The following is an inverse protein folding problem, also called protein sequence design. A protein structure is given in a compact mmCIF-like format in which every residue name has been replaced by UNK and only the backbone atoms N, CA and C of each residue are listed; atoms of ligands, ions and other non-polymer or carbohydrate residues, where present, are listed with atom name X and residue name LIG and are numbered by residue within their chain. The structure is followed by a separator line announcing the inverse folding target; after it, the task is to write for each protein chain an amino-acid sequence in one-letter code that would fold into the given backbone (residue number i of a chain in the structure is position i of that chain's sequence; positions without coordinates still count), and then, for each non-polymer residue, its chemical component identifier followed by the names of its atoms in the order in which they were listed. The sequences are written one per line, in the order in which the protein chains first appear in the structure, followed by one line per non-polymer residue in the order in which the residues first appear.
data_IF_356057416363
#
_entry.id   IF_356057416363
#
_cell.length_a   1.000
_cell.length_b   1.000
_cell.length_c   1.000
_cell.angle_alpha   90.00
_cell.angle_beta   90.00
_cell.angle_gamma   90.00
#
_symmetry.space_group_name_H-M   'P 1'
#
loop_
_entity.id
_entity.type
_entity.pdbx_description
1 polymer ?
#
# COMPACT_ATOMS: atom_id res chain seq x y z
N UNK A 1 20.02 6.00 0.32
CA UNK A 1 19.40 5.47 1.40
C UNK A 1 18.55 6.63 2.41
N UNK A 2 17.39 6.86 2.71
CA UNK A 2 15.93 7.05 2.84
C UNK A 2 16.70 7.58 5.01
N UNK A 3 16.95 8.80 5.32
CA UNK A 3 17.44 8.93 6.74
C UNK A 3 16.44 8.64 7.52
N UNK A 4 16.85 8.27 8.62
CA UNK A 4 16.10 8.10 9.73
C UNK A 4 14.52 9.40 10.26
N UNK A 5 15.36 10.42 10.00
CA UNK A 5 14.63 11.68 10.31
C UNK A 5 13.41 11.83 9.14
N UNK A 6 14.15 11.45 7.46
CA UNK A 6 12.95 11.53 6.36
C UNK A 6 11.60 10.82 6.27
N UNK A 7 12.12 9.24 7.31
CA UNK A 7 10.82 8.52 8.09
C UNK A 7 10.50 8.79 9.13
N UNK A 8 10.86 9.56 10.03
CA UNK A 8 9.74 9.94 11.12
C UNK A 8 9.14 11.49 10.32
N UNK A 9 9.24 11.82 9.42
CA UNK A 9 8.74 13.48 8.73
C UNK A 9 7.64 12.22 8.12
N UNK A 10 7.80 11.28 7.20
CA UNK A 10 6.53 10.82 6.76
C UNK A 10 5.76 10.21 7.53
N UNK A 11 5.98 9.38 8.52
CA UNK A 11 5.15 8.82 9.51
C UNK A 11 4.25 9.91 10.56
N UNK A 12 4.80 11.29 10.60
CA UNK A 12 4.51 12.52 10.96
C UNK A 12 3.41 13.14 10.36
N UNK A 13 4.03 13.34 9.05
CA UNK A 13 2.98 13.76 7.80
C UNK A 13 1.66 12.86 7.71
N UNK A 14 2.00 10.96 7.67
CA UNK A 14 0.93 10.39 7.54
C UNK A 14 -0.56 10.83 9.07
N UNK A 15 0.67 10.17 10.17
CA UNK A 15 -0.86 10.67 11.19
C UNK A 15 -1.27 12.22 10.93
N UNK A 16 -0.72 13.00 10.32
CA UNK A 16 -1.42 14.53 10.56
C UNK A 16 -2.73 14.33 9.23
N UNK A 17 -2.51 13.87 8.23
CA UNK A 17 -2.97 13.55 7.17
C UNK A 17 -4.27 12.59 7.38
N UNK A 18 -4.03 11.67 8.43
CA UNK A 18 -4.93 10.72 9.02
C UNK A 18 -6.24 11.59 9.67
N UNK A 19 -5.67 12.15 10.71
CA UNK A 19 -6.51 12.90 11.86
C UNK A 19 -6.86 13.89 10.99
N UNK A 20 -6.66 14.37 9.75
CA UNK A 20 -7.30 15.68 9.12
C UNK A 20 -8.54 14.86 8.14
N UNK A 21 -8.23 13.72 8.18
CA UNK A 21 -9.00 13.04 7.30
C UNK A 21 -10.52 12.54 7.63
N UNK A 22 -9.94 11.65 9.12
CA UNK A 22 -10.94 11.53 10.33
C UNK A 22 -11.67 12.48 10.69
N UNK A 23 -11.55 13.57 10.58
CA UNK A 23 -12.06 15.09 11.18
C UNK A 23 -12.63 15.60 9.86
N UNK A 24 -12.30 15.44 9.08
CA UNK A 24 -13.06 15.77 7.51
C UNK A 24 -14.93 14.31 6.91
N UNK A 25 -14.76 13.33 7.57
CA UNK A 25 -15.72 12.41 7.37
C UNK A 25 -16.63 12.69 8.49
N UNK A 26 -16.12 12.96 10.07
CA UNK A 26 -16.93 13.05 10.91
C UNK A 26 -17.68 14.33 10.88
N UNK A 27 -17.19 15.20 10.32
CA UNK A 27 -17.77 16.63 9.69
C UNK A 27 -18.58 16.60 8.55
N UNK A 28 -18.94 15.71 7.44
CA UNK A 28 -19.50 15.66 6.00
C UNK A 28 -19.53 17.13 5.49
N UNK A 29 -18.49 17.71 5.95
CA UNK A 29 -18.16 18.90 5.25
C UNK A 29 -17.66 18.51 3.69
N UNK A 30 -18.30 19.49 2.94
CA UNK A 30 -17.82 19.24 1.04
C UNK A 30 -16.42 19.76 1.07
N UNK A 31 -15.64 18.86 -0.19
CA UNK A 31 -14.41 19.29 -0.09
C UNK A 31 -14.08 20.71 -0.18
N UNK A 32 -13.27 21.28 0.56
CA UNK A 32 -12.78 23.08 0.52
C UNK A 32 -12.36 23.54 -0.23
N UNK A 33 -11.68 22.37 -1.40
CA UNK A 33 -11.50 22.78 -2.90
C UNK A 33 -12.49 22.00 -3.72
N UNK A 34 -13.11 23.88 -3.87
CA UNK A 34 -14.05 23.76 -5.55
C UNK A 34 -13.60 23.84 -6.73
N UNK A 35 -13.94 23.08 -7.25
CA UNK A 35 -13.22 22.48 -8.88
C UNK A 35 -13.20 24.13 -9.52
N UNK A 36 -12.44 25.04 -9.25
CA UNK A 36 -12.01 26.53 -9.70
C UNK A 36 -10.42 27.05 -9.75
N UNK A 37 -9.43 25.70 -10.41
CA UNK A 37 -8.38 26.36 -11.08
C UNK A 37 -8.18 25.24 -12.20
N UNK A 38 -8.27 25.89 -13.40
CA UNK A 38 -7.82 25.51 -14.59
C UNK A 38 -6.58 24.73 -14.64
N UNK A 39 -6.05 24.52 -13.54
CA UNK A 39 -5.18 23.40 -13.31
C UNK A 39 -5.23 22.05 -13.23
N UNK A 40 -5.09 21.31 -13.90
CA UNK A 40 -4.52 20.24 -14.24
C UNK A 40 -3.35 19.74 -13.45
N UNK A 41 -3.60 19.84 -12.47
CA UNK A 41 -2.12 19.26 -11.46
C UNK A 41 -3.06 17.99 -11.51
N UNK A 42 -1.51 17.25 -12.31
CA UNK A 42 -1.15 16.18 -12.58
C UNK A 42 -0.85 15.32 -11.35
N UNK A 43 -1.50 14.67 -10.31
CA UNK A 43 -1.33 14.11 -9.10
C UNK A 43 -0.12 13.00 -9.66
N UNK A 44 1.08 13.74 -10.27
CA UNK A 44 2.03 12.80 -9.57
C UNK A 44 2.36 13.48 -8.24
N UNK A 45 2.23 12.94 -7.60
CA UNK A 45 2.76 12.84 -6.19
C UNK A 45 4.20 12.32 -6.88
N UNK A 46 5.13 13.15 -6.60
CA UNK A 46 6.48 13.38 -6.71
C UNK A 46 6.86 12.05 -5.30
N UNK A 47 6.47 10.28 -5.95
CA UNK A 47 7.00 9.67 -5.04
C UNK A 47 8.47 9.55 -4.91
N UNK A 48 8.95 9.74 -4.18
CA UNK A 48 10.17 9.79 -4.27
C UNK A 48 11.05 8.65 -4.79
N UNK A 49 12.15 8.94 -5.51
CA UNK A 49 12.67 8.18 -6.10
C UNK A 49 13.00 7.14 -5.35
N UNK A 50 12.49 5.85 -6.02
CA UNK A 50 12.71 5.05 -4.56
C UNK A 50 14.06 4.25 -5.28
N UNK A 51 15.23 4.31 -3.95
CA UNK A 51 16.32 3.53 -4.17
C UNK A 51 16.67 2.48 -5.05
N UNK A 52 16.87 2.13 -6.34
CA UNK A 52 17.24 1.10 -6.93
C UNK A 52 17.94 0.08 -5.98
N UNK A 53 17.84 -1.11 -5.66
CA UNK A 53 18.16 -2.16 -4.97
C UNK A 53 19.11 -3.04 -5.54
N UNK A 54 19.89 -2.86 -6.08
CA UNK A 54 20.77 -4.30 -7.75
C UNK A 54 21.29 -5.24 -6.85
N UNK A 55 20.94 -6.35 -7.78
CA UNK A 55 20.85 -7.52 -7.10
C UNK A 55 19.49 -8.19 -6.11
N UNK A 56 19.26 -7.13 -5.50
CA UNK A 56 18.24 -7.28 -4.89
C UNK A 56 17.15 -8.28 -4.92
N UNK A 57 16.05 -9.35 -4.78
CA UNK A 57 15.33 -10.29 -5.42
C UNK A 57 14.47 -10.55 -4.41
N UNK A 58 12.82 -10.63 -4.91
CA UNK A 58 11.66 -10.81 -3.90
C UNK A 58 10.79 -11.80 -5.01
N UNK A 59 10.31 -12.40 -4.01
CA UNK A 59 9.49 -13.76 -4.72
C UNK A 59 8.83 -13.68 -4.00
N UNK A 60 7.52 -13.91 -4.41
CA UNK A 60 6.24 -14.30 -3.55
C UNK A 60 5.89 -16.07 -3.51
N UNK A 61 5.69 -16.14 -2.28
CA UNK A 61 5.87 -17.70 -2.04
C UNK A 61 3.82 -17.89 -1.99
N UNK A 62 3.76 -19.31 -2.15
CA UNK A 62 2.40 -19.98 -3.00
C UNK A 62 1.88 -19.11 -3.84
N UNK A 63 2.41 -18.69 -4.75
CA UNK A 63 2.53 -18.13 -6.11
C UNK A 63 1.00 -18.74 -6.38
N UNK A 64 1.16 -20.19 -6.83
CA UNK A 64 0.33 -20.81 -7.22
C UNK A 64 -1.18 -20.68 -6.89
N UNK A 65 -1.41 -20.13 -5.57
CA UNK A 65 -2.72 -20.21 -5.02
C UNK A 65 -3.43 -18.75 -6.18
N UNK A 66 -2.55 -17.72 -5.59
CA UNK A 66 -1.96 -16.58 -6.24
C UNK A 66 -3.27 -16.33 -7.46
N UNK A 67 -2.35 -17.21 -8.59
CA UNK A 67 -2.65 -17.11 -9.65
C UNK A 67 -3.91 -18.06 -9.98
N UNK A 68 -4.43 -19.05 -8.98
CA UNK A 68 -5.65 -19.73 -9.25
C UNK A 68 -7.13 -18.67 -8.85
N UNK A 69 -6.36 -17.59 -7.97
CA UNK A 69 -7.43 -16.76 -7.89
C UNK A 69 -7.46 -15.65 -8.28
N UNK A 70 -6.54 -15.17 -9.42
CA UNK A 70 -6.44 -14.45 -9.63
C UNK A 70 -6.84 -14.57 -11.08
N UNK A 71 -7.22 -15.92 -11.86
CA UNK A 71 -7.99 -16.58 -12.69
C UNK A 71 -9.04 -16.18 -12.97
N UNK A 72 -9.85 -16.26 -11.59
CA UNK A 72 -11.24 -16.10 -10.86
C UNK A 72 -11.58 -14.28 -11.40
N UNK A 73 -10.68 -13.91 -10.38
CA UNK A 73 -10.95 -12.46 -9.84
C UNK A 73 -10.67 -12.52 -8.47
N UNK A 74 -9.40 -11.80 -8.28
CA UNK A 74 -9.01 -11.89 -7.03
C UNK A 74 -10.12 -10.33 -6.30
N UNK A 75 -10.66 -10.92 -5.16
CA UNK A 75 -11.50 -10.11 -4.60
C UNK A 75 -10.95 -10.43 -2.54
N UNK A 76 -11.16 -8.95 -2.03
CA UNK A 76 -10.45 -8.80 -0.73
C UNK A 76 -11.70 -8.40 0.41
N UNK A 77 -12.19 -8.78 1.56
CA UNK A 77 -13.04 -8.64 1.82
C UNK A 77 -13.02 -7.58 2.74
N UNK A 78 -13.44 -6.29 3.21
CA UNK A 78 -12.54 -5.38 3.71
C UNK A 78 -14.02 -5.30 5.30
N UNK A 79 -13.63 -4.76 6.02
CA UNK A 79 -14.73 -4.51 7.56
C UNK A 79 -14.05 -3.55 8.48
N UNK A 80 -14.95 -3.02 9.30
CA UNK A 80 -14.28 -1.41 9.81
C UNK A 80 -13.54 -2.52 11.18
N UNK A 81 -13.82 -3.63 11.37
CA UNK A 81 -12.65 -4.40 12.14
C UNK A 81 -11.14 -4.13 11.79
N UNK A 82 -11.45 -4.28 10.52
CA UNK A 82 -10.36 -4.97 9.59
C UNK A 82 -10.10 -6.53 9.37
N UNK A 83 -9.45 -6.83 7.87
CA UNK A 83 -9.51 -8.43 7.78
C UNK A 83 -8.27 -8.97 7.19
N UNK A 84 -7.79 -9.38 7.62
CA UNK A 84 -6.55 -10.27 6.88
C UNK A 84 -6.95 -10.58 5.07
N UNK A 85 -5.62 -10.43 4.56
CA UNK A 85 -5.85 -10.96 3.68
C UNK A 85 -5.80 -12.41 2.91
N UNK A 86 -6.40 -12.51 2.23
CA UNK A 86 -6.17 -14.19 1.42
C UNK A 86 -6.49 -13.92 0.29
N UNK A 87 -5.24 -15.03 -0.66
CA UNK A 87 -3.79 -15.47 0.46
C UNK A 87 -3.45 -14.67 0.84
N UNK A 88 -2.73 -14.99 2.14
CA UNK A 88 -1.50 -14.50 3.12
C UNK A 88 -0.56 -14.02 1.91
N UNK A 89 0.05 -12.29 1.73
CA UNK A 89 0.86 -12.16 1.34
C UNK A 89 2.22 -12.59 2.23
N UNK A 90 3.11 -13.13 1.36
CA UNK A 90 4.26 -14.01 1.80
C UNK A 90 5.66 -13.88 1.00
N UNK A 91 6.22 -12.93 1.24
CA UNK A 91 8.04 -12.40 0.20
C UNK A 91 9.21 -13.33 0.77
N UNK A 92 9.57 -14.10 0.13
CA UNK A 92 10.97 -14.30 0.34
C UNK A 92 12.06 -13.29 -0.51
N UNK A 93 12.75 -12.53 -0.28
CA UNK A 93 13.59 -11.51 -0.21
C UNK A 93 15.66 -12.62 -0.07
N UNK A 94 15.62 -11.84 -1.14
CA UNK A 94 17.56 -12.34 -1.27
C UNK A 94 18.27 -11.02 -1.86
N UNK A 95 19.78 -11.03 -2.27
CA UNK A 95 20.57 -10.44 -2.24
C UNK A 95 20.49 -8.76 -1.25
N UNK A 96 20.05 -8.71 -0.17
CA UNK A 96 20.16 -7.80 1.02
C UNK A 96 21.68 -8.06 1.31
N UNK A 97 22.59 -6.80 1.45
CA UNK A 97 23.61 -6.80 2.18
C UNK A 97 23.43 -7.44 3.99
N UNK A 98 23.98 -8.10 4.11
CA UNK A 98 23.49 -8.98 5.15
C UNK A 98 24.04 -8.14 6.65
N UNK A 99 24.68 -7.38 6.85
CA UNK A 99 24.98 -6.10 7.69
C UNK A 99 24.12 -4.82 7.59
N UNK A 100 23.36 -4.19 6.46
CA UNK A 100 22.92 -3.56 6.41
C UNK A 100 21.36 -3.34 7.39
N UNK A 101 21.08 -2.33 7.49
CA UNK A 101 19.41 -2.29 7.93
C UNK A 101 18.48 -1.70 7.30
N UNK A 102 17.39 -2.57 6.88
CA UNK A 102 16.37 -2.33 6.13
C UNK A 102 15.32 -2.14 6.64
N UNK A 103 14.37 -1.10 6.43
CA UNK A 103 12.98 -1.32 6.53
C UNK A 103 12.10 -2.01 5.83
N UNK A 104 10.75 -2.77 5.90
CA UNK A 104 10.43 -2.74 4.61
C UNK A 104 8.82 -2.54 4.97
N UNK A 105 8.33 -2.12 3.91
CA UNK A 105 6.87 -1.26 3.98
C UNK A 105 5.81 -2.39 2.75
N UNK A 106 4.80 -2.02 3.18
CA UNK A 106 3.74 -2.46 2.35
C UNK A 106 2.94 -1.31 1.61
N UNK A 107 2.51 -1.19 0.51
CA UNK A 107 1.21 -0.05 0.06
C UNK A 107 0.67 -0.56 -0.65
N UNK A 108 -1.02 -0.63 -1.03
CA UNK A 108 -2.05 -0.74 -1.61
C UNK A 108 -2.10 0.45 -2.53
N UNK A 109 -1.52 0.88 -3.98
CA UNK A 109 -2.17 1.77 -4.58
C UNK A 109 -3.33 1.25 -5.74
N UNK A 110 -4.41 2.42 -5.66
CA UNK A 110 -5.18 1.58 -6.88
C UNK A 110 -4.53 2.00 -7.94
N UNK A 111 -5.16 0.82 -9.20
CA UNK A 111 -4.62 -0.02 -10.31
C UNK A 111 -5.81 1.12 -11.23
N UNK A 112 -6.32 1.79 -10.68
CA UNK A 112 -7.28 2.98 -11.82
C UNK A 112 -8.23 3.81 -11.19
N UNK A 113 -9.19 4.62 -11.93
CA UNK A 113 -9.99 5.32 -11.36
C UNK A 113 -11.34 4.89 -11.68
N UNK A 114 -11.55 3.98 -11.42
CA UNK A 114 -12.93 3.43 -11.69
C UNK A 114 -13.33 2.10 -10.39
N UNK A 115 -14.47 2.93 -10.42
CA UNK A 115 -15.79 1.88 -9.27
C UNK A 115 -16.57 0.60 -10.08
N UNK A 116 -15.83 -0.13 -9.49
CA UNK A 116 -16.97 -1.39 -10.51
C UNK A 116 -18.16 -1.94 -9.56
N UNK A 117 -19.17 -2.79 -10.27
CA UNK A 117 -19.95 -3.53 -9.47
C UNK A 117 -20.38 -5.07 -9.99
N UNK A 118 -20.32 -5.96 -9.01
CA UNK A 118 -20.51 -7.25 -9.61
C UNK A 118 -22.09 -7.50 -10.06
N UNK A 119 -22.51 -7.88 -11.37
CA UNK A 119 -23.91 -8.38 -11.77
C UNK A 119 -23.91 -9.08 -12.81
N UNK A 120 -24.78 -10.09 -12.91
CA UNK A 120 -24.97 -11.17 -14.07
C UNK A 120 -23.22 -12.35 -14.34
N UNK A 121 -23.18 -12.33 -13.20
CA UNK A 121 -21.50 -13.15 -12.71
C UNK A 121 -20.29 -12.71 -12.76
N UNK A 122 -20.14 -11.30 -13.35
CA UNK A 122 -19.07 -10.38 -13.76
C UNK A 122 -19.07 -9.28 -13.68
N UNK A 123 -17.61 -8.35 -13.52
CA UNK A 123 -17.78 -7.52 -12.97
C UNK A 123 -17.38 -6.35 -13.99
N UNK A 124 -18.29 -5.28 -13.85
CA UNK A 124 -18.42 -4.46 -14.21
C UNK A 124 -18.52 -3.06 -14.35
N UNK A 125 -17.71 -1.45 -15.14
CA UNK A 125 -17.38 -0.25 -14.73
C UNK A 125 -19.16 0.19 -14.31
N UNK A 126 -18.82 0.85 -12.76
CA UNK A 126 -19.74 1.64 -12.63
C UNK A 126 -19.81 3.12 -12.45
N UNK A 127 -19.05 3.41 -12.35
CA UNK A 127 -18.75 5.03 -12.35
C UNK A 127 -17.01 5.29 -12.15
N UNK A 128 -16.75 6.64 -11.63
CA UNK A 128 -15.53 6.99 -11.21
C UNK A 128 -14.59 6.16 -9.70
N UNK A 129 -14.05 6.31 -9.49
CA UNK A 129 -13.60 5.93 -8.20
C UNK A 129 -13.46 7.23 -7.15
N UNK A 130 -14.10 6.73 -5.92
CA UNK A 130 -14.22 7.46 -4.53
C UNK A 130 -12.72 8.34 -4.63
N UNK A 131 -12.64 9.17 -4.39
CA UNK A 131 -11.05 10.09 -3.35
C UNK A 131 -11.10 8.87 -2.96
N UNK A 132 -9.15 8.92 -2.54
CA UNK A 132 -8.72 7.79 -1.92
C UNK A 132 -8.28 8.61 -0.39
N UNK A 133 -8.55 8.08 0.56
CA UNK A 133 -7.99 8.34 1.71
C UNK A 133 -6.54 8.87 1.78
N UNK A 134 -5.94 9.02 2.77
CA UNK A 134 -4.59 9.81 2.72
C UNK A 134 -4.07 7.82 2.39
N UNK A 135 -2.80 7.79 1.68
CA UNK A 135 -2.54 6.52 1.59
C UNK A 135 -1.99 5.79 2.32
N UNK A 136 -1.96 4.68 3.32
CA UNK A 136 -1.01 4.40 4.21
C UNK A 136 0.04 3.14 3.83
N UNK A 137 0.75 3.44 4.35
CA UNK A 137 1.49 2.64 4.33
C UNK A 137 1.61 1.16 5.38
N UNK A 138 2.10 0.37 5.55
CA UNK A 138 1.80 -0.86 6.57
C UNK A 138 3.56 -0.85 6.47
N UNK A 139 4.26 -0.55 7.50
CA UNK A 139 5.31 -1.06 8.07
C UNK A 139 5.60 -1.64 9.09
N UNK A 140 6.69 -3.09 7.93
CA UNK A 140 6.72 -4.37 8.84
C UNK A 140 6.64 -3.84 10.20
N UNK A 141 6.64 -4.88 11.52
CA UNK A 141 6.88 -4.61 12.64
C UNK A 141 8.20 -4.75 13.32
N UNK A 142 9.08 -5.88 12.34
CA UNK A 142 10.40 -5.85 12.54
C UNK A 142 11.23 -5.08 12.10
N UNK A 143 10.98 -3.64 11.43
CA UNK A 143 11.50 -2.58 10.58
C UNK A 143 12.12 -2.18 11.66
N UNK A 144 13.04 -1.29 12.21
CA UNK A 144 14.51 -1.92 11.06
C UNK A 144 14.91 -3.41 11.26
N UNK A 145 15.10 -4.02 10.09
CA UNK A 145 16.02 -5.04 11.11
C UNK A 145 17.22 -5.07 9.70
N UNK A 146 18.11 -5.88 9.98
CA UNK A 146 19.51 -6.28 9.21
C UNK A 146 19.17 -6.98 7.66
N UNK A 147 19.92 -7.26 6.48
CA UNK A 147 20.01 -8.07 5.56
C UNK A 147 19.56 -9.19 5.59
N UNK A 148 20.10 -9.98 6.69
CA UNK A 148 20.47 -11.10 7.08
C UNK A 148 19.13 -11.42 7.73
N UNK A 149 18.59 -10.41 8.76
CA UNK A 149 17.44 -11.45 9.22
C UNK A 149 16.39 -11.21 8.45
N UNK A 150 15.90 -10.21 6.75
CA UNK A 150 15.33 -9.78 6.32
C UNK A 150 15.27 -11.31 4.97
N UNK A 151 16.10 -12.07 4.78
CA UNK A 151 16.93 -13.19 4.12
C UNK A 151 16.69 -14.06 5.00
N UNK A 152 16.34 -14.37 6.24
CA UNK A 152 16.72 -15.52 6.81
C UNK A 152 14.79 -16.92 6.90
N UNK A 153 13.88 -15.56 6.44
CA UNK A 153 12.49 -16.51 6.39
C UNK A 153 11.29 -15.29 5.59
N UNK A 154 10.65 -15.78 5.17
CA UNK A 154 9.57 -14.87 4.58
C UNK A 154 9.12 -14.05 5.04
N UNK A 155 9.57 -12.87 4.30
CA UNK A 155 8.35 -11.43 5.07
C UNK A 155 6.92 -11.70 5.18
N UNK A 156 6.04 -11.76 6.05
CA UNK A 156 4.90 -12.06 6.40
C UNK A 156 3.84 -10.42 6.65
N UNK A 157 3.02 -10.35 6.46
CA UNK A 157 2.13 -8.99 6.17
C UNK A 157 1.07 -9.41 7.27
N UNK A 158 1.19 -10.10 8.50
CA UNK A 158 -0.07 -10.65 9.20
C UNK A 158 -0.97 -9.87 10.11
N UNK A 159 -1.08 -8.84 9.75
CA UNK A 159 -1.82 -7.50 10.33
C UNK A 159 -2.43 -6.79 8.97
N UNK A 160 -2.34 -7.14 7.68
CA UNK A 160 -3.13 -6.49 6.25
C UNK A 160 -3.84 -7.64 5.98
#
# INVERSE_FOLDING_TARGET
MLSMNEFVDMRMQQQIAHELYRQQIMQRIPDPFPPMLPFHMSHHILVPQRPSLPGVKAKLENNELWKQFHRIGTEMIITKSGRRMFPSMRVSVSGLEKEANYCVLLEMVPVGDCRFKFSGSHWIPAGGAEPQSPQRMFLHPDSPATGAHWQSQAIIFNKV
#
